data_IF_910194314272
#
_entry.id   IF_910194314272
#
_cell.length_a   1.000
_cell.length_b   1.000
_cell.length_c   1.000
_cell.angle_alpha   90.00
_cell.angle_beta   90.00
_cell.angle_gamma   90.00
#
_symmetry.space_group_name_H-M   'P 1'
#
loop_
_entity.id
_entity.type
_entity.pdbx_description
1 polymer ?
#
# COMPACT_ATOMS: atom_id res chain seq x y z
N UNK A 1 -24.25 39.48 -22.68
CA UNK A 1 -22.77 39.14 -22.03
C UNK A 1 -22.77 37.60 -22.40
N UNK A 2 -21.75 37.61 -23.46
CA UNK A 2 -21.56 35.90 -23.64
C UNK A 2 -20.25 35.86 -22.87
N UNK A 3 -20.53 34.32 -22.46
CA UNK A 3 -19.39 34.05 -21.31
C UNK A 3 -18.89 32.78 -22.38
N UNK A 4 -17.75 32.75 -22.76
CA UNK A 4 -16.95 31.33 -23.23
C UNK A 4 -16.85 30.52 -22.55
N UNK A 5 -17.63 28.98 -22.44
CA UNK A 5 -16.73 28.07 -22.08
C UNK A 5 -15.91 27.69 -22.32
N UNK A 6 -14.71 28.11 -21.50
CA UNK A 6 -13.51 27.68 -21.89
C UNK A 6 -12.87 26.25 -20.81
N UNK A 7 -12.69 25.09 -22.16
CA UNK A 7 -12.84 23.69 -21.80
C UNK A 7 -11.45 23.64 -20.99
N UNK A 8 -11.36 23.35 -20.01
CA UNK A 8 -9.87 23.41 -19.39
C UNK A 8 -9.78 21.34 -20.08
N UNK A 9 -9.14 21.47 -20.74
CA UNK A 9 -7.92 20.12 -21.46
C UNK A 9 -7.15 20.54 -21.95
N UNK A 10 -6.24 22.01 -22.02
CA UNK A 10 -5.30 22.10 -22.34
C UNK A 10 -3.94 22.68 -21.79
N UNK A 11 -4.01 21.84 -20.43
CA UNK A 11 -3.32 22.12 -19.20
C UNK A 11 -2.10 21.13 -19.32
N UNK A 12 -2.49 19.96 -19.92
CA UNK A 12 -1.99 18.71 -19.79
C UNK A 12 -0.54 18.80 -20.82
N UNK A 13 -0.62 19.78 -21.64
CA UNK A 13 0.65 19.40 -22.83
C UNK A 13 1.59 20.71 -23.07
N UNK A 14 2.11 20.65 -21.45
CA UNK A 14 3.31 21.35 -21.91
C UNK A 14 4.30 20.23 -20.69
N UNK A 15 5.15 19.84 -21.38
CA UNK A 15 6.61 19.20 -20.99
C UNK A 15 7.03 20.16 -20.16
N UNK A 16 6.88 20.68 -18.63
CA UNK A 16 7.71 20.81 -17.72
C UNK A 16 9.24 20.48 -18.06
N UNK A 17 9.81 21.56 -19.09
CA UNK A 17 11.34 21.17 -19.34
C UNK A 17 11.97 20.46 -17.64
N UNK A 18 12.27 19.24 -17.60
CA UNK A 18 13.12 18.87 -16.79
C UNK A 18 14.26 19.58 -17.05
N UNK A 19 14.76 20.45 -15.70
CA UNK A 19 16.18 20.97 -15.80
C UNK A 19 17.32 19.93 -15.18
N UNK A 20 17.10 18.76 -15.47
CA UNK A 20 18.20 17.77 -15.26
C UNK A 20 18.05 17.31 -17.02
N UNK A 21 19.25 16.73 -18.07
CA UNK A 21 18.64 15.91 -19.08
C UNK A 21 18.62 14.61 -18.27
N UNK A 22 18.16 13.47 -18.88
CA UNK A 22 17.81 12.05 -19.06
C UNK A 22 19.56 12.01 -19.52
N UNK A 23 19.99 11.53 -18.82
CA UNK A 23 21.99 10.89 -19.34
C UNK A 23 21.49 9.58 -19.87
N UNK A 24 20.84 10.14 -20.86
CA UNK A 24 21.54 9.02 -22.09
C UNK A 24 22.82 8.79 -22.17
N UNK A 25 23.81 7.70 -21.62
CA UNK A 25 24.68 7.02 -21.85
C UNK A 25 25.05 7.26 -23.16
N UNK A 26 25.59 8.65 -23.25
CA UNK A 26 25.99 8.85 -24.81
C UNK A 26 27.52 8.09 -24.87
N UNK A 27 27.34 6.81 -26.07
CA UNK A 27 28.59 6.61 -26.42
C UNK A 27 29.79 6.59 -26.31
N UNK A 28 30.45 7.98 -25.52
CA UNK A 28 31.83 7.64 -25.31
C UNK A 28 32.32 6.73 -24.02
N UNK A 29 31.54 5.95 -23.54
CA UNK A 29 32.02 5.42 -22.74
C UNK A 29 32.50 3.91 -23.27
N UNK A 30 31.40 3.73 -24.33
CA UNK A 30 32.21 2.18 -25.03
C UNK A 30 32.98 1.81 -25.51
N UNK A 31 34.24 1.03 -25.66
CA UNK A 31 35.13 1.11 -26.78
C UNK A 31 34.60 -0.56 -27.20
N UNK A 32 34.67 -0.14 -29.44
CA UNK A 32 34.92 -1.07 -29.72
C UNK A 32 36.07 -2.19 -29.50
N UNK A 33 35.21 -3.69 -29.68
CA UNK A 33 36.12 -4.64 -29.31
C UNK A 33 37.03 -5.17 -30.26
N UNK A 34 37.48 -4.07 -31.42
CA UNK A 34 38.16 -4.45 -32.66
C UNK A 34 39.13 -3.10 -32.85
N UNK A 35 40.06 -2.81 -33.10
CA UNK A 35 41.27 -1.99 -33.14
C UNK A 35 40.83 -1.49 -34.80
N UNK A 36 40.04 -1.15 -35.40
CA UNK A 36 39.86 0.06 -36.34
C UNK A 36 39.26 1.16 -36.10
N UNK A 37 39.92 2.73 -36.51
CA UNK A 37 39.35 3.51 -36.02
C UNK A 37 38.62 4.21 -37.17
N UNK A 38 37.64 3.59 -37.80
CA UNK A 38 36.71 4.46 -38.84
C UNK A 38 35.40 4.07 -38.64
N UNK A 39 34.77 5.29 -38.77
CA UNK A 39 33.08 5.43 -38.46
C UNK A 39 32.30 4.70 -37.06
N UNK A 40 32.39 5.45 -36.05
CA UNK A 40 31.76 5.51 -35.12
C UNK A 40 30.49 6.35 -35.45
N UNK A 41 30.08 6.62 -36.26
CA UNK A 41 28.33 7.31 -37.11
C UNK A 41 27.32 6.08 -36.86
N UNK A 42 26.89 6.15 -35.86
CA UNK A 42 25.47 5.07 -35.81
C UNK A 42 26.07 3.32 -35.59
N UNK A 43 25.90 3.62 -34.08
CA UNK A 43 25.81 2.08 -33.61
C UNK A 43 24.67 1.95 -33.13
N UNK A 44 23.69 0.59 -34.06
CA UNK A 44 22.05 0.87 -33.62
C UNK A 44 22.22 -0.39 -32.82
N UNK A 45 21.30 0.50 -32.01
CA UNK A 45 20.92 -0.36 -30.53
C UNK A 45 21.41 -2.05 -30.07
N UNK A 46 20.81 -2.76 -31.24
CA UNK A 46 21.08 -4.09 -31.98
C UNK A 46 22.59 -4.70 -31.70
N UNK A 47 23.65 -3.89 -31.62
CA UNK A 47 25.06 -4.15 -31.63
C UNK A 47 25.84 -3.43 -30.30
N UNK A 48 25.05 -3.40 -29.40
CA UNK A 48 25.69 -2.61 -27.88
C UNK A 48 26.33 -3.72 -27.40
N UNK A 49 25.80 -5.28 -27.50
CA UNK A 49 26.88 -6.03 -27.23
C UNK A 49 28.10 -6.62 -27.81
N UNK A 50 29.04 -5.50 -28.34
CA UNK A 50 30.17 -5.11 -28.54
C UNK A 50 31.20 -4.00 -28.12
N UNK A 51 30.42 -3.35 -26.87
CA UNK A 51 30.91 -2.13 -26.72
C UNK A 51 31.65 -2.73 -25.14
N UNK A 52 32.81 -2.20 -24.80
CA UNK A 52 32.85 -2.62 -23.00
C UNK A 52 32.86 -1.41 -22.49
N UNK A 53 32.62 -0.88 -21.08
CA UNK A 53 32.48 0.12 -19.84
C UNK A 53 33.84 0.14 -19.41
N UNK A 54 34.33 1.57 -20.06
CA UNK A 54 35.68 1.84 -19.13
C UNK A 54 35.77 2.69 -18.02
N UNK A 55 35.22 1.87 -17.14
CA UNK A 55 35.34 3.40 -15.84
C UNK A 55 36.19 4.34 -15.67
N UNK A 56 37.67 4.24 -15.99
CA UNK A 56 38.80 5.45 -15.83
C UNK A 56 38.16 6.56 -16.77
N UNK A 57 37.58 6.39 -17.84
CA UNK A 57 37.07 7.62 -18.64
C UNK A 57 35.71 7.85 -18.36
N UNK A 58 34.87 6.99 -17.90
CA UNK A 58 33.61 7.83 -17.16
C UNK A 58 33.98 8.52 -16.15
N UNK A 59 34.70 8.23 -15.16
CA UNK A 59 35.41 8.95 -13.77
C UNK A 59 35.74 10.34 -14.34
N UNK A 60 35.91 10.27 -15.71
CA UNK A 60 36.81 11.72 -16.63
C UNK A 60 35.63 12.61 -17.18
N UNK A 61 34.66 12.02 -17.25
CA UNK A 61 33.46 12.73 -17.38
C UNK A 61 33.17 13.73 -17.08
N UNK A 62 32.59 14.88 -17.49
CA UNK A 62 32.63 16.57 -16.69
C UNK A 62 31.76 16.49 -15.29
N UNK A 63 30.45 15.44 -15.39
CA UNK A 63 29.74 15.67 -14.54
C UNK A 63 30.72 14.87 -13.02
N UNK A 64 31.37 13.54 -13.58
CA UNK A 64 32.41 12.81 -12.56
C UNK A 64 33.27 13.70 -11.80
N UNK A 65 34.12 14.52 -13.31
CA UNK A 65 35.21 15.30 -12.61
C UNK A 65 35.32 16.19 -11.44
N UNK A 66 33.69 16.47 -10.93
CA UNK A 66 33.95 17.39 -10.11
C UNK A 66 33.87 16.52 -8.58
N UNK A 67 33.93 15.32 -8.39
CA UNK A 67 33.93 14.48 -7.26
C UNK A 67 35.13 14.52 -6.34
N UNK A 68 35.21 14.14 -5.12
CA UNK A 68 36.30 14.25 -4.58
C UNK A 68 36.96 13.17 -4.25
N UNK A 69 38.70 13.47 -4.00
CA UNK A 69 39.54 12.57 -4.25
C UNK A 69 38.86 10.98 -3.22
N UNK A 70 37.63 11.30 -2.19
CA UNK A 70 37.69 10.26 -1.07
C UNK A 70 36.31 9.51 -1.84
N UNK A 71 35.46 9.91 -2.13
CA UNK A 71 34.40 9.74 -3.65
C UNK A 71 34.93 8.63 -4.27
N UNK A 72 36.11 9.55 -5.49
CA UNK A 72 36.73 8.37 -6.45
C UNK A 72 36.74 7.30 -5.61
N UNK A 73 38.03 7.25 -4.56
CA UNK A 73 38.06 6.03 -3.89
C UNK A 73 37.16 5.05 -3.52
N UNK A 74 35.97 5.35 -3.26
CA UNK A 74 35.06 4.76 -3.04
C UNK A 74 33.99 4.00 -4.18
N UNK A 75 33.65 4.45 -5.44
CA UNK A 75 33.35 4.52 -6.46
C UNK A 75 34.67 3.17 -7.15
N UNK A 76 35.72 3.13 -6.98
CA UNK A 76 37.19 2.49 -7.02
C UNK A 76 36.43 1.37 -6.61
N UNK A 77 36.30 1.27 -5.29
CA UNK A 77 35.93 -0.22 -4.41
C UNK A 77 34.80 -0.56 -4.99
N UNK A 78 33.90 0.02 -4.65
CA UNK A 78 32.58 -0.20 -5.13
C UNK A 78 32.30 -1.40 -7.10
N UNK A 79 33.24 -0.56 -7.88
CA UNK A 79 33.40 -1.00 -9.19
C UNK A 79 34.10 -2.37 -8.76
N UNK A 80 35.34 -2.58 -8.05
CA UNK A 80 35.82 -4.11 -7.56
C UNK A 80 35.15 -5.19 -6.95
N UNK A 81 34.37 -4.86 -6.31
CA UNK A 81 33.41 -5.85 -5.59
C UNK A 81 32.10 -6.33 -6.60
N UNK A 82 31.55 -5.79 -7.52
CA UNK A 82 30.18 -6.25 -8.13
C UNK A 82 30.66 -6.18 -9.82
N UNK A 83 29.94 -7.06 -9.63
CA UNK A 83 30.21 -7.33 -11.91
C UNK A 83 29.93 -5.72 -12.62
N UNK A 84 31.06 -5.34 -14.02
CA UNK A 84 30.38 -4.07 -14.49
C UNK A 84 29.02 -4.17 -14.90
N UNK A 85 27.87 -4.68 -15.18
CA UNK A 85 26.58 -4.66 -15.08
C UNK A 85 25.65 -4.10 -14.08
N UNK A 86 26.41 -4.52 -13.05
CA UNK A 86 25.43 -4.08 -12.00
C UNK A 86 26.20 -2.51 -11.24
N UNK A 87 27.21 -2.52 -11.66
CA UNK A 87 27.73 -1.11 -11.81
C UNK A 87 27.06 -0.27 -12.45
N UNK A 88 26.49 -0.59 -13.54
CA UNK A 88 26.13 0.06 -14.90
C UNK A 88 24.50 0.50 -14.72
N UNK A 89 24.24 -0.56 -13.83
CA UNK A 89 22.64 -0.29 -13.44
C UNK A 89 22.31 0.71 -12.55
N UNK A 90 23.37 0.32 -11.34
CA UNK A 90 23.61 1.55 -10.24
C UNK A 90 23.66 3.28 -10.91
N UNK A 91 24.44 3.18 -12.10
CA UNK A 91 25.13 4.37 -12.53
C UNK A 91 23.86 5.19 -12.86
N UNK A 92 23.12 4.23 -14.07
CA UNK A 92 21.77 4.74 -14.78
C UNK A 92 20.59 5.01 -13.82
N UNK A 93 20.92 4.35 -12.73
CA UNK A 93 19.82 4.89 -11.44
C UNK A 93 20.20 6.00 -10.47
N UNK A 94 21.38 6.37 -11.15
CA UNK A 94 21.93 7.76 -10.35
C UNK A 94 22.55 7.52 -8.92
N UNK A 95 22.08 6.15 -8.36
CA UNK A 95 22.33 5.42 -6.96
C UNK A 95 24.06 5.57 -6.75
N UNK A 96 25.48 5.58 -7.61
CA UNK A 96 26.80 5.84 -7.70
C UNK A 96 26.60 7.34 -7.10
N UNK A 97 25.95 8.20 -7.45
CA UNK A 97 25.89 9.71 -6.77
C UNK A 97 25.91 9.67 -5.00
N UNK A 98 25.20 8.44 -4.89
CA UNK A 98 24.74 8.80 -3.51
C UNK A 98 25.78 8.58 -2.25
N UNK A 99 26.28 9.36 -1.77
CA UNK A 99 27.45 9.31 -0.68
C UNK A 99 26.66 8.43 0.62
N UNK A 100 25.78 8.29 1.13
CA UNK A 100 25.65 7.15 2.09
C UNK A 100 25.40 5.87 1.63
N UNK A 101 24.49 5.61 0.75
CA UNK A 101 25.14 4.44 -0.18
C UNK A 101 26.20 4.01 -0.31
N UNK A 102 27.73 4.89 -1.20
CA UNK A 102 29.04 4.77 -0.97
C UNK A 102 29.31 4.01 0.34
N UNK A 103 29.26 4.83 1.45
CA UNK A 103 29.21 4.63 3.63
C UNK A 103 28.93 3.19 3.41
N UNK A 104 27.54 3.03 2.73
CA UNK A 104 26.98 1.68 3.81
C UNK A 104 27.88 0.61 2.93
N UNK A 105 28.08 0.62 1.57
CA UNK A 105 28.57 -0.50 0.31
C UNK A 105 30.25 -1.21 1.10
N UNK A 106 31.06 -0.03 1.97
CA UNK A 106 31.88 -0.50 3.03
C UNK A 106 32.00 -2.32 3.61
N UNK A 107 30.65 -1.79 4.17
CA UNK A 107 30.17 -2.69 5.25
C UNK A 107 29.26 -4.20 4.57
N UNK A 108 29.03 -4.06 3.28
CA UNK A 108 28.17 -5.31 2.60
C UNK A 108 29.01 -5.93 1.41
N UNK A 109 29.16 -7.10 1.46
CA UNK A 109 29.35 -8.40 0.45
C UNK A 109 28.86 -8.21 -0.81
N UNK A 110 29.73 -9.04 -1.66
CA UNK A 110 29.44 -9.33 -3.03
C UNK A 110 28.00 -9.72 -3.11
N UNK A 111 27.23 -10.78 -2.67
CA UNK A 111 25.80 -11.17 -2.53
C UNK A 111 24.93 -10.38 -2.16
N UNK A 112 24.68 -9.30 -1.12
CA UNK A 112 23.89 -8.24 -0.72
C UNK A 112 24.52 -6.92 -1.52
N UNK A 113 25.49 -6.54 -2.51
CA UNK A 113 25.11 -5.53 -3.48
C UNK A 113 24.81 -5.89 -4.60
N UNK A 114 25.06 -6.97 -4.95
CA UNK A 114 24.16 -7.43 -6.03
C UNK A 114 22.44 -7.74 -5.90
N UNK A 115 22.48 -8.14 -4.53
CA UNK A 115 20.42 -7.86 -4.21
C UNK A 115 20.04 -6.44 -4.33
N UNK A 116 20.72 -5.73 -3.36
CA UNK A 116 20.32 -4.03 -3.82
C UNK A 116 20.11 -3.76 -4.78
N UNK A 117 21.01 -4.02 -5.74
CA UNK A 117 20.72 -3.53 -6.85
C UNK A 117 20.04 -4.23 -8.14
N UNK A 118 19.88 -4.89 -7.68
CA UNK A 118 18.04 -6.24 -8.14
C UNK A 118 16.83 -5.17 -7.24
N UNK A 119 16.96 -4.92 -6.00
CA UNK A 119 16.31 -4.83 -5.44
C UNK A 119 15.80 -3.28 -6.15
N UNK A 120 16.43 -1.99 -6.46
CA UNK A 120 16.59 -0.78 -6.59
C UNK A 120 16.06 -0.64 -8.34
N UNK A 121 16.43 -1.77 -8.94
CA UNK A 121 15.72 -1.88 -10.51
C UNK A 121 14.67 -2.24 -10.50
N UNK A 122 14.35 -3.40 -9.14
CA UNK A 122 12.58 -3.80 -8.79
C UNK A 122 11.96 -2.99 -8.60
N UNK A 123 12.26 -1.87 -8.04
CA UNK A 123 11.36 -0.32 -7.59
C UNK A 123 10.99 0.47 -8.67
N UNK A 124 12.01 0.47 -10.05
CA UNK A 124 11.49 0.64 -10.97
C UNK A 124 10.04 -0.13 -11.79
N UNK A 125 9.48 -0.96 -11.01
CA UNK A 125 8.33 -1.66 -11.46
C UNK A 125 7.14 -1.32 -10.94
N UNK A 126 6.62 -0.70 -11.89
CA UNK A 126 4.98 -0.57 -11.24
C UNK A 126 4.27 -1.21 -10.39
N UNK A 127 3.95 -0.76 -9.23
CA UNK A 127 2.72 -1.73 -8.17
C UNK A 127 1.86 -1.64 -9.20
N UNK A 128 0.29 -2.03 -8.40
CA UNK A 128 -0.88 -1.86 -8.55
C UNK A 128 -1.25 -0.46 -8.70
N UNK A 129 -2.00 0.31 -9.34
CA UNK A 129 -2.25 1.53 -9.32
C UNK A 129 -2.98 2.69 -8.08
N UNK A 130 -3.51 1.64 -7.10
CA UNK A 130 -3.79 1.92 -6.10
C UNK A 130 -2.81 2.24 -5.39
N UNK A 131 -1.40 1.38 -4.85
CA UNK A 131 -0.40 0.90 -4.15
C UNK A 131 0.45 2.17 -4.16
N UNK A 132 0.61 2.15 -6.16
CA UNK A 132 1.00 3.66 -6.58
C UNK A 132 0.59 5.14 -5.89
N UNK A 133 -0.86 5.14 -6.17
CA UNK A 133 -1.44 6.50 -5.62
C UNK A 133 -1.62 6.76 -4.22
N UNK A 134 -1.11 5.45 -3.38
CA UNK A 134 -1.49 5.25 -1.87
C UNK A 134 0.00 5.82 -1.42
N UNK A 135 0.85 5.41 -2.16
CA UNK A 135 2.92 5.36 -1.80
C UNK A 135 3.12 6.12 -1.98
N UNK A 136 2.85 6.72 -3.40
CA UNK A 136 4.05 7.28 -4.39
C UNK A 136 3.31 8.52 -4.30
N UNK A 137 1.78 9.18 -4.35
CA UNK A 137 0.91 10.39 -4.58
C UNK A 137 0.60 10.95 -3.29
N UNK A 138 0.73 10.71 -2.11
CA UNK A 138 0.39 11.00 -0.90
C UNK A 138 1.06 10.48 0.14
N UNK A 139 2.06 10.46 0.51
CA UNK A 139 3.12 11.61 0.42
C UNK A 139 3.59 12.04 -1.41
N UNK A 140 3.81 12.39 -1.96
CA UNK A 140 4.53 12.65 -3.16
C UNK A 140 5.79 11.99 -3.22
N UNK A 141 5.58 11.16 -3.80
CA UNK A 141 7.81 9.99 -3.75
C UNK A 141 7.66 9.43 -5.24
N UNK A 142 8.85 10.51 -5.86
CA UNK A 142 9.31 9.93 -6.82
C UNK A 142 10.16 8.27 -6.59
N UNK A 143 10.32 7.81 -7.53
CA UNK A 143 11.00 6.45 -7.56
C UNK A 143 12.32 6.65 -7.04
N UNK A 144 13.13 7.86 -7.53
CA UNK A 144 14.21 8.18 -7.42
C UNK A 144 14.43 8.53 -5.66
N UNK A 145 13.22 9.50 -5.63
CA UNK A 145 13.00 9.51 -3.46
C UNK A 145 13.14 8.28 -2.80
N UNK A 146 12.23 7.62 -3.52
CA UNK A 146 12.11 6.10 -2.50
C UNK A 146 13.10 5.36 -2.30
N UNK A 147 14.16 5.39 -3.62
CA UNK A 147 15.18 4.93 -3.28
C UNK A 147 16.42 5.16 -2.52
N UNK A 148 16.39 6.78 -2.18
CA UNK A 148 17.01 7.78 -1.26
C UNK A 148 16.69 7.31 -0.33
N UNK A 149 15.58 7.47 0.19
CA UNK A 149 14.99 7.07 1.71
C UNK A 149 15.09 5.86 2.15
N UNK A 150 14.87 4.65 0.81
CA UNK A 150 15.05 3.27 1.38
C UNK A 150 17.07 3.47 1.57
N UNK A 151 17.53 3.83 1.18
CA UNK A 151 19.00 4.19 1.28
C UNK A 151 19.45 4.69 2.49
N UNK A 152 18.61 5.55 2.74
CA UNK A 152 18.84 6.48 4.67
C UNK A 152 18.58 5.03 5.54
N UNK A 153 17.22 4.73 5.50
CA UNK A 153 16.94 3.79 6.13
C UNK A 153 17.92 2.30 6.12
N UNK A 154 18.39 1.70 5.49
CA UNK A 154 19.69 1.12 5.15
C UNK A 154 20.52 1.47 6.19
N UNK A 155 20.90 2.73 5.96
CA UNK A 155 22.44 3.12 6.34
C UNK A 155 22.11 3.36 8.02
N UNK A 156 21.24 4.17 8.66
CA UNK A 156 20.83 4.37 9.88
C UNK A 156 20.45 2.92 10.71
N UNK A 157 20.47 1.86 9.90
CA UNK A 157 20.14 0.66 10.58
C UNK A 157 21.36 -0.16 11.24
N UNK A 158 21.28 -0.80 12.21
CA UNK A 158 22.29 -1.40 12.89
C UNK A 158 22.09 -2.69 11.70
N UNK A 159 23.89 -3.60 11.40
CA UNK A 159 24.12 -4.19 10.47
C UNK A 159 23.27 -5.61 10.45
N UNK A 160 22.49 -5.94 11.42
CA UNK A 160 22.68 -7.11 11.30
C UNK A 160 20.75 -6.93 11.08
N UNK A 161 20.03 -6.23 11.52
CA UNK A 161 18.68 -5.53 10.79
C UNK A 161 18.37 -4.87 9.75
N UNK A 162 19.02 -4.26 8.82
CA UNK A 162 20.23 -4.09 7.86
C UNK A 162 20.21 -5.44 6.81
N UNK A 163 20.89 -5.89 7.20
CA UNK A 163 21.21 -7.41 6.21
C UNK A 163 19.57 -8.21 6.70
N UNK A 164 18.77 -8.38 7.16
CA UNK A 164 17.99 -8.60 7.41
C UNK A 164 16.79 -8.17 6.77
N UNK A 165 16.82 -6.93 6.76
CA UNK A 165 15.56 -5.90 5.16
C UNK A 165 16.24 -6.15 3.89
N UNK A 166 17.33 -6.21 3.63
CA UNK A 166 18.15 -6.96 2.35
C UNK A 166 17.57 -7.69 1.77
N UNK A 167 17.86 -8.84 2.23
CA UNK A 167 17.64 -10.11 2.61
C UNK A 167 15.69 -10.61 2.17
N UNK A 168 14.89 -9.88 3.08
CA UNK A 168 13.46 -9.87 2.50
C UNK A 168 12.98 -9.17 1.59
N UNK A 169 13.80 -7.81 1.13
CA UNK A 169 13.51 -6.83 -0.16
C UNK A 169 14.09 -7.96 -0.90
N UNK A 170 14.99 -8.56 -1.41
CA UNK A 170 15.43 -9.87 -2.26
C UNK A 170 14.45 -10.51 -2.41
N UNK A 171 13.98 -11.45 -1.01
CA UNK A 171 12.61 -12.75 -1.45
C UNK A 171 11.67 -11.98 -2.24
N UNK A 172 11.33 -10.44 -2.13
CA UNK A 172 9.96 -10.07 -3.16
C UNK A 172 10.25 -9.98 -4.39
N UNK A 173 11.79 -9.11 -4.60
CA UNK A 173 12.42 -8.54 -5.98
C UNK A 173 11.97 -9.83 -6.72
N UNK A 174 12.48 -11.00 -6.30
CA UNK A 174 12.62 -12.63 -6.81
C UNK A 174 10.79 -12.55 -7.75
N UNK A 175 10.17 -12.43 -7.32
CA UNK A 175 8.90 -12.25 -7.98
C UNK A 175 8.88 -11.41 -9.28
N UNK A 176 9.58 -10.58 -9.48
CA UNK A 176 9.38 -9.44 -10.35
C UNK A 176 9.56 -10.06 -11.73
N UNK A 177 8.82 -10.29 -12.60
CA UNK A 177 9.62 -10.52 -13.99
C UNK A 177 9.68 -9.24 -14.60
N UNK A 178 11.11 -8.98 -14.05
CA UNK A 178 11.75 -7.72 -14.80
C UNK A 178 12.34 -8.29 -16.30
N UNK A 179 12.53 -9.39 -16.52
CA UNK A 179 12.78 -9.94 -17.60
C UNK A 179 12.54 -10.35 -18.89
N UNK A 180 11.23 -9.15 -18.74
CA UNK A 180 10.27 -9.33 -20.61
C UNK A 180 10.21 -8.13 -20.38
N UNK A 181 11.01 -7.15 -20.56
CA UNK A 181 11.08 -5.92 -20.63
C UNK A 181 11.81 -5.23 -21.63
N UNK A 182 13.32 -5.74 -21.19
CA UNK A 182 14.31 -5.52 -22.18
C UNK A 182 14.26 -6.06 -23.85
N UNK A 183 13.18 -6.38 -23.78
CA UNK A 183 12.84 -7.13 -25.28
C UNK A 183 11.96 -6.27 -26.42
N UNK A 184 10.83 -5.28 -25.60
CA UNK A 184 10.16 -4.49 -26.29
C UNK A 184 10.99 -2.64 -26.69
N UNK A 185 11.93 -2.48 -27.16
CA UNK A 185 12.11 -0.90 -27.31
C UNK A 185 10.97 -0.36 -27.69
N UNK A 186 9.94 -0.10 -27.65
CA UNK A 186 8.42 0.53 -27.77
C UNK A 186 8.42 2.00 -27.21
N UNK A 187 8.80 3.11 -27.60
CA UNK A 187 8.73 4.74 -27.60
C UNK A 187 6.97 4.51 -28.12
N UNK A 188 6.07 3.54 -27.84
CA UNK A 188 4.58 4.04 -28.14
C UNK A 188 3.75 2.99 -27.37
N UNK A 189 2.90 3.90 -25.90
CA UNK A 189 2.11 3.61 -25.75
C UNK A 189 1.37 2.52 -24.83
N UNK A 190 2.55 2.14 -24.75
CA UNK A 190 1.69 1.27 -23.37
C UNK A 190 1.57 1.48 -21.90
N UNK A 191 1.70 2.75 -21.95
CA UNK A 191 1.73 3.55 -20.35
C UNK A 191 0.52 4.12 -20.02
N UNK A 192 -0.49 3.16 -20.31
CA UNK A 192 -1.54 3.01 -19.21
C UNK A 192 -2.06 1.31 -19.56
N UNK A 193 -1.90 0.09 -20.04
CA UNK A 193 -1.85 -0.70 -19.94
C UNK A 193 -1.86 -1.49 -18.97
N UNK A 194 -0.25 -1.47 -18.63
CA UNK A 194 0.33 -1.80 -17.51
C UNK A 194 -0.02 -1.16 -15.94
N UNK A 195 -1.27 -0.02 -15.79
CA UNK A 195 -1.26 0.67 -14.73
C UNK A 195 -3.15 0.04 -14.50
N UNK A 196 -3.35 -0.87 -15.01
CA UNK A 196 -5.01 -1.43 -14.79
C UNK A 196 -4.93 -2.78 -14.65
N UNK A 197 -3.26 -3.50 -14.77
CA UNK A 197 -2.94 -5.20 -14.43
C UNK A 197 -3.13 -5.58 -12.83
N UNK A 198 -4.39 -5.77 -12.19
CA UNK A 198 -4.92 -5.99 -10.98
C UNK A 198 -3.54 -7.14 -10.17
N UNK A 199 -2.75 -7.67 -11.50
CA UNK A 199 -1.67 -8.92 -11.02
C UNK A 199 0.07 -7.76 -11.09
N UNK A 200 0.24 -7.10 -10.55
CA UNK A 200 1.38 -6.58 -10.58
C UNK A 200 2.71 -7.51 -9.55
N UNK A 201 3.08 -8.28 -10.32
CA UNK A 201 4.34 -8.81 -9.16
C UNK A 201 5.53 -7.80 -8.31
N UNK A 202 5.12 -6.86 -8.80
CA UNK A 202 5.90 -5.71 -8.00
C UNK A 202 5.32 -5.29 -6.76
N UNK A 203 3.66 -5.41 -6.46
CA UNK A 203 3.02 -4.95 -5.28
C UNK A 203 4.01 -5.41 -3.83
N UNK A 204 4.18 -6.85 -3.63
CA UNK A 204 5.02 -6.82 -2.19
C UNK A 204 6.19 -6.12 -2.29
N UNK A 205 7.06 -6.28 -3.00
CA UNK A 205 8.03 -5.27 -2.73
C UNK A 205 7.97 -3.66 -2.84
N UNK A 206 7.47 -2.92 -3.40
CA UNK A 206 7.22 -1.53 -3.13
C UNK A 206 6.26 -1.48 -2.16
N UNK A 207 5.50 -2.40 -1.26
CA UNK A 207 4.67 -2.05 -0.33
C UNK A 207 5.73 -2.20 0.83
N UNK A 208 6.13 -3.60 0.83
CA UNK A 208 7.18 -3.67 1.66
C UNK A 208 8.66 -2.28 1.75
N UNK A 209 8.78 -2.04 0.53
CA UNK A 209 9.97 -0.97 0.63
C UNK A 209 9.34 0.45 1.61
N UNK A 210 8.08 0.98 1.33
CA UNK A 210 7.63 1.70 1.41
C UNK A 210 6.71 1.79 2.96
N UNK A 211 6.82 0.68 3.35
CA UNK A 211 6.57 0.49 5.20
C UNK A 211 7.78 0.51 5.66
N UNK A 212 8.88 -0.06 5.40
CA UNK A 212 10.17 0.48 6.22
C UNK A 212 10.83 1.25 6.31
N UNK A 213 10.16 2.33 4.99
CA UNK A 213 10.30 3.32 4.97
C UNK A 213 9.75 4.36 6.04
N UNK A 214 8.79 4.30 5.96
CA UNK A 214 7.66 4.90 6.79
C UNK A 214 7.80 4.28 8.38
N UNK A 215 8.29 3.40 8.71
CA UNK A 215 8.23 2.55 9.71
C UNK A 215 9.24 3.18 10.81
N UNK A 216 8.58 3.55 11.99
CA UNK A 216 9.93 3.70 12.90
C UNK A 216 10.47 2.72 13.93
N UNK A 217 10.06 1.43 13.57
CA UNK A 217 11.25 0.23 13.52
C UNK A 217 11.38 -1.10 12.58
N UNK A 218 12.17 -0.62 11.25
CA UNK A 218 11.97 -1.81 10.29
C UNK A 218 12.45 -2.79 11.09
N UNK A 219 13.00 -3.21 11.84
CA UNK A 219 13.58 -4.62 12.63
C UNK A 219 12.56 -5.15 12.97
N UNK A 220 11.39 -4.60 14.17
CA UNK A 220 10.79 -4.84 14.37
C UNK A 220 9.60 -5.53 13.54
N UNK A 221 8.88 -4.54 12.71
CA UNK A 221 8.26 -4.69 11.22
C UNK A 221 8.91 -6.26 10.66
N UNK A 222 9.93 -6.65 10.23
CA UNK A 222 10.55 -7.59 10.11
C UNK A 222 10.44 -8.64 10.16
N UNK A 223 10.91 -8.25 11.61
CA UNK A 223 10.55 -9.79 12.67
C UNK A 223 9.66 -10.30 12.77
N UNK A 224 8.34 -9.23 13.22
CA UNK A 224 6.84 -10.00 13.09
C UNK A 224 6.40 -10.66 11.72
N UNK A 225 6.56 -9.96 10.51
CA UNK A 225 6.75 -10.10 9.42
C UNK A 225 6.56 -11.36 9.28
N UNK A 226 7.88 -12.07 9.09
CA UNK A 226 8.14 -13.00 9.54
C UNK A 226 8.03 -14.53 9.96
N UNK A 227 6.94 -14.00 11.10
CA UNK A 227 5.81 -14.62 12.15
C UNK A 227 4.90 -15.09 10.85
N UNK A 228 4.74 -14.84 9.74
CA UNK A 228 4.06 -15.56 8.93
C UNK A 228 4.19 -16.14 7.96
N UNK A 229 3.20 -17.06 7.33
CA UNK A 229 3.87 -17.77 6.21
C UNK A 229 3.99 -16.36 4.72
N UNK A 230 4.17 -16.87 3.52
CA UNK A 230 4.74 -16.01 2.76
C UNK A 230 3.42 -15.72 1.62
N UNK A 231 2.42 -16.56 1.59
CA UNK A 231 1.33 -16.24 1.36
C UNK A 231 0.20 -15.16 2.22
N UNK A 232 0.67 -14.98 3.93
CA UNK A 232 -0.01 -13.99 4.79
C UNK A 232 0.89 -12.61 4.59
N UNK A 233 1.98 -13.05 4.12
CA UNK A 233 3.07 -11.94 4.02
C UNK A 233 2.41 -11.17 2.91
N UNK A 234 2.28 -11.41 1.42
CA UNK A 234 1.40 -10.68 0.41
C UNK A 234 0.29 -9.98 0.80
N UNK A 235 -0.73 -10.92 1.59
CA UNK A 235 -1.76 -10.19 2.34
C UNK A 235 -1.66 -9.13 3.00
N UNK A 236 -1.15 -8.95 3.76
CA UNK A 236 -0.70 -8.18 5.09
C UNK A 236 0.06 -7.08 4.21
N UNK A 237 0.99 -7.16 3.08
CA UNK A 237 1.56 -5.98 2.40
C UNK A 237 1.00 -5.23 1.11
N UNK A 238 -0.06 -6.23 1.07
CA UNK A 238 -1.57 -5.42 0.19
C UNK A 238 -2.09 -4.38 1.20
N UNK A 239 -2.49 -4.89 2.05
CA UNK A 239 -3.35 -4.07 3.26
C UNK A 239 -2.18 -2.94 3.88
N UNK A 240 -1.05 -3.37 4.07
CA UNK A 240 -0.22 -1.73 4.44
C UNK A 240 0.00 -1.06 3.38
N UNK A 241 0.51 -1.57 2.27
CA UNK A 241 0.43 -0.95 1.27
C UNK A 241 -1.37 0.15 0.44
N UNK A 242 -2.41 -0.18 1.25
CA UNK A 242 -3.56 0.46 1.10
C UNK A 242 -3.65 1.08 2.31
N UNK A 243 -3.59 1.06 3.63
CA UNK A 243 -3.50 1.57 4.58
C UNK A 243 -2.63 1.36 5.51
N UNK A 244 -1.65 2.04 6.28
CA UNK A 244 -0.60 1.72 7.11
C UNK A 244 -0.93 1.03 8.44
N UNK A 245 -2.05 1.93 9.08
CA UNK A 245 -2.46 1.90 10.14
C UNK A 245 -3.29 0.70 10.44
N UNK A 246 -3.96 0.46 9.87
CA UNK A 246 -4.85 -0.89 9.46
C UNK A 246 -4.18 -2.24 9.35
N UNK A 247 -3.18 -2.02 8.64
CA UNK A 247 -2.08 -3.07 7.91
C UNK A 247 -1.27 -3.31 9.17
N UNK A 248 -0.89 -2.63 10.25
CA UNK A 248 0.09 -2.57 11.32
C UNK A 248 -0.90 -3.29 12.40
N UNK A 249 -2.28 -2.77 12.52
CA UNK A 249 -3.44 -3.54 13.77
C UNK A 249 -3.78 -5.13 13.26
N UNK A 250 -3.64 -5.68 11.97
CA UNK A 250 -3.71 -6.84 11.66
C UNK A 250 -2.32 -7.88 11.60
N UNK A 251 -1.49 -6.90 11.63
CA UNK A 251 -0.35 -7.60 12.21
C UNK A 251 0.42 -7.80 13.47
N UNK A 252 -0.32 -6.61 14.21
CA UNK A 252 -0.01 -6.81 15.59
C UNK A 252 -0.89 -7.84 16.64
N UNK A 253 -2.40 -7.62 15.45
CA UNK A 253 -3.89 -8.57 16.23
C UNK A 253 -3.74 -9.55 16.01
N UNK A 254 -2.62 -10.20 14.95
CA UNK A 254 -2.67 -11.64 14.67
C UNK A 254 -1.92 -12.34 14.78
N UNK A 255 -0.86 -12.02 15.61
CA UNK A 255 0.46 -12.22 15.64
C UNK A 255 0.83 -13.43 16.50
N UNK A 256 0.08 -13.09 17.61
CA UNK A 256 0.18 -14.76 18.75
C UNK A 256 -0.87 -15.93 18.23
N UNK A 257 -1.72 -15.31 17.00
CA UNK A 257 -2.72 -16.37 16.57
C UNK A 257 -2.10 -17.58 15.88
N UNK A 258 -3.29 -18.67 15.64
CA UNK A 258 -2.56 -19.91 14.86
C UNK A 258 -2.61 -19.12 13.33
N UNK A 259 -1.83 -20.25 12.58
CA UNK A 259 -1.83 -20.08 11.37
C UNK A 259 -2.88 -20.22 10.46
N UNK A 260 -3.70 -21.08 11.00
CA UNK A 260 -5.59 -21.26 10.57
C UNK A 260 -6.02 -20.17 10.56
N UNK A 261 -6.20 -19.56 11.27
CA UNK A 261 -6.74 -18.13 11.70
C UNK A 261 -6.17 -17.06 11.33
N UNK A 262 -4.44 -16.75 11.40
CA UNK A 262 -4.41 -16.07 10.11
C UNK A 262 -4.61 -15.93 9.35
N UNK A 263 -4.39 -16.99 8.27
CA UNK A 263 -4.99 -17.45 7.15
C UNK A 263 -6.31 -16.65 6.32
N UNK A 264 -7.30 -17.52 7.60
CA UNK A 264 -8.33 -17.32 7.22
C UNK A 264 -9.13 -15.63 7.23
N UNK A 265 -8.21 -14.80 8.49
CA UNK A 265 -8.63 -13.47 8.34
C UNK A 265 -7.64 -12.84 6.77
N UNK A 266 -6.67 -13.07 6.63
CA UNK A 266 -5.56 -12.65 5.96
C UNK A 266 -6.10 -12.78 4.73
N UNK A 267 -7.09 -13.73 4.17
CA UNK A 267 -7.21 -14.42 3.34
C UNK A 267 -8.11 -13.47 2.77
N UNK A 268 -9.08 -13.12 3.87
CA UNK A 268 -10.34 -12.44 3.27
C UNK A 268 -9.80 -10.69 3.05
N UNK A 269 -9.08 -10.31 4.02
CA UNK A 269 -8.58 -8.91 3.98
C UNK A 269 -7.93 -8.49 3.11
N UNK A 270 -6.81 -9.74 2.76
CA UNK A 270 -5.96 -9.41 1.32
C UNK A 270 -6.92 -9.13 0.00
N UNK A 271 -7.45 -10.00 -0.20
CA UNK A 271 -9.17 -9.97 -1.33
C UNK A 271 -9.35 -8.58 -1.25
N UNK A 272 -9.97 -8.05 -0.28
CA UNK A 272 -10.26 -6.70 0.18
C UNK A 272 -9.74 -5.52 -0.76
N UNK A 273 -8.75 -5.16 -0.16
CA UNK A 273 -7.37 -4.58 -0.68
C UNK A 273 -7.09 -4.75 -2.22
N UNK A 274 -6.78 -6.00 -2.61
CA UNK A 274 -6.27 -6.36 -3.60
C UNK A 274 -7.48 -5.65 -4.81
N UNK A 275 -8.53 -5.70 -4.38
CA UNK A 275 -10.07 -5.61 -5.15
C UNK A 275 -10.25 -4.11 -5.09
N UNK A 276 -9.62 -3.49 -4.40
CA UNK A 276 -10.23 -1.89 -4.13
C UNK A 276 -9.93 -1.59 -5.53
N UNK A 277 -10.73 -0.23 -5.93
CA UNK A 277 -10.99 0.25 -7.13
C UNK A 277 -10.39 1.78 -7.07
N UNK A 278 -9.16 1.63 -7.73
CA UNK A 278 -8.02 2.71 -7.29
C UNK A 278 -8.53 4.24 -7.87
N UNK A 279 -9.75 4.20 -8.61
CA UNK A 279 -10.60 5.37 -8.73
C UNK A 279 -10.84 6.11 -7.59
N UNK A 280 -10.29 7.27 -6.71
CA UNK A 280 -11.39 7.99 -5.62
C UNK A 280 -11.60 8.26 -6.07
N UNK A 281 -13.19 8.55 -5.52
CA UNK A 281 -14.10 9.43 -5.22
C UNK A 281 -13.96 10.60 -5.41
N UNK A 282 -12.63 11.12 -6.54
CA UNK A 282 -13.57 12.32 -6.74
C UNK A 282 -15.25 12.82 -7.28
N UNK A 283 -15.83 13.46 -6.34
CA UNK A 283 -16.82 13.73 -6.02
C UNK A 283 -18.11 12.98 -5.92
N UNK A 284 -17.88 11.89 -5.17
CA UNK A 284 -19.18 11.40 -4.61
C UNK A 284 -20.05 12.02 -3.41
N UNK A 285 -18.93 12.56 -2.79
CA UNK A 285 -19.38 12.79 -1.18
C UNK A 285 -18.67 14.45 -1.02
N UNK A 286 -18.52 15.19 -2.37
CA UNK A 286 -17.81 16.22 -2.13
C UNK A 286 -19.58 17.44 -2.39
N UNK A 287 -19.23 18.57 -1.47
CA UNK A 287 -20.03 19.65 -1.16
C UNK A 287 -20.05 20.59 -2.24
N UNK A 288 -20.56 19.60 -3.33
CA UNK A 288 -20.87 20.44 -5.01
C UNK A 288 -22.09 20.45 -4.87
N UNK A 289 -23.01 21.57 -5.12
CA UNK A 289 -24.25 21.65 -5.69
C UNK A 289 -24.84 21.01 -6.58
N UNK A 290 -24.54 20.20 -6.60
CA UNK A 290 -25.16 18.73 -7.22
C UNK A 290 -25.51 18.18 -6.80
N UNK A 291 -26.25 17.52 -6.54
CA UNK A 291 -26.57 15.67 -6.02
C UNK A 291 -26.34 14.63 -6.95
N UNK A 292 -24.85 14.33 -6.84
CA UNK A 292 -24.12 12.99 -7.68
C UNK A 292 -25.14 11.99 -6.76
N UNK A 293 -25.90 11.54 -7.93
CA UNK A 293 -26.20 9.88 -7.76
C UNK A 293 -25.73 9.04 -8.03
N UNK A 294 -25.21 7.85 -7.46
CA UNK A 294 -23.82 6.79 -7.06
C UNK A 294 -25.18 5.87 -7.61
N UNK A 295 -24.72 4.95 -8.61
CA UNK A 295 -25.21 3.33 -8.71
C UNK A 295 -25.01 2.35 -8.20
N UNK A 296 -26.01 1.66 -7.53
CA UNK A 296 -26.36 0.84 -6.47
C UNK A 296 -24.99 -0.37 -6.80
N UNK A 297 -24.43 -0.52 -5.79
CA UNK A 297 -23.12 -1.53 -5.79
C UNK A 297 -21.68 -0.85 -6.42
N UNK A 298 -21.80 0.24 -7.44
CA UNK A 298 -20.40 0.86 -7.47
C UNK A 298 -19.57 1.91 -6.45
N UNK A 299 -20.49 1.43 -5.17
CA UNK A 299 -19.66 2.04 -4.09
C UNK A 299 -18.94 0.97 -3.53
N UNK A 300 -19.00 -0.43 -3.60
CA UNK A 300 -18.52 -1.55 -2.76
C UNK A 300 -17.35 -1.84 -2.76
N UNK A 301 -16.85 -1.79 -3.51
CA UNK A 301 -15.02 -1.35 -4.30
C UNK A 301 -14.55 -0.11 -3.84
N UNK A 302 -15.32 1.07 -4.03
CA UNK A 302 -14.25 2.25 -3.83
C UNK A 302 -13.27 2.47 -2.54
N UNK A 303 -12.11 2.68 -2.82
CA UNK A 303 -11.35 2.97 -1.79
C UNK A 303 -11.71 3.04 -0.34
N UNK A 304 -12.69 4.66 -0.04
CA UNK A 304 -13.03 4.93 1.31
C UNK A 304 -14.02 3.67 1.76
N UNK A 305 -14.81 3.03 0.71
CA UNK A 305 -15.35 1.91 1.46
C UNK A 305 -14.59 0.49 2.24
N UNK A 306 -13.66 0.25 0.83
CA UNK A 306 -12.60 -0.75 1.54
C UNK A 306 -12.21 -0.72 2.61
N UNK A 307 -11.58 0.51 2.24
CA UNK A 307 -10.85 1.16 3.90
C UNK A 307 -11.69 1.03 5.30
N UNK A 308 -12.77 1.48 5.27
CA UNK A 308 -14.00 1.10 6.21
C UNK A 308 -13.99 -0.24 7.09
N UNK A 309 -14.12 -1.28 5.55
CA UNK A 309 -13.90 -2.34 5.79
C UNK A 309 -12.69 -2.82 6.74
N UNK A 310 -10.85 -2.67 5.84
CA UNK A 310 -9.76 -2.69 6.93
C UNK A 310 -10.30 -2.03 8.48
N UNK A 311 -10.97 -0.98 8.61
CA UNK A 311 -10.66 0.03 9.67
C UNK A 311 -11.34 -1.22 10.55
N UNK A 312 -12.80 -1.63 10.39
CA UNK A 312 -13.09 -2.29 11.36
C UNK A 312 -12.95 -3.68 11.57
N UNK A 313 -12.02 -4.31 10.93
CA UNK A 313 -11.58 -5.32 11.25
C UNK A 313 -10.30 -5.01 11.89
N UNK A 314 -9.46 -4.09 11.63
CA UNK A 314 -8.48 -3.14 12.76
C UNK A 314 -9.23 -3.34 14.20
N UNK A 315 -10.25 -2.54 14.02
CA UNK A 315 -11.51 -2.08 15.26
C UNK A 315 -11.23 -3.64 15.69
N UNK A 316 -12.09 -4.75 15.32
CA UNK A 316 -12.42 -5.81 16.13
C UNK A 316 -11.22 -6.35 16.73
N UNK A 317 -10.06 -6.51 15.86
CA UNK A 317 -8.67 -7.39 16.55
C UNK A 317 -8.24 -6.55 17.62
N UNK A 318 -8.21 -5.03 17.78
CA UNK A 318 -7.74 -4.05 18.56
C UNK A 318 -8.35 -3.76 20.00
N UNK A 319 -9.63 -4.73 19.92
CA UNK A 319 -10.73 -3.69 20.86
C UNK A 319 -11.12 -5.38 21.68
N UNK A 320 -10.90 -6.41 21.25
CA UNK A 320 -11.68 -7.65 21.43
C UNK A 320 -10.31 -8.79 21.00
N UNK A 321 -10.28 -9.71 22.37
CA UNK A 321 -9.28 -11.05 22.10
C UNK A 321 -9.98 -11.73 21.87
N UNK A 322 -10.58 -12.29 20.24
CA UNK A 322 -10.93 -13.43 20.07
C UNK A 322 -10.40 -14.79 19.88
N UNK A 323 -11.00 -16.15 19.88
CA UNK A 323 -10.06 -17.28 19.99
C UNK A 323 -9.91 -17.54 18.87
N UNK A 324 -8.89 -18.64 18.81
CA UNK A 324 -8.43 -19.31 17.10
C UNK A 324 -9.28 -19.69 16.48
N UNK A 325 -10.56 -20.43 17.18
CA UNK A 325 -11.69 -21.06 16.19
C UNK A 325 -12.80 -19.91 15.69
N UNK A 326 -12.72 -18.78 16.53
CA UNK A 326 -14.10 -17.40 16.27
C UNK A 326 -13.29 -16.68 15.21
N UNK A 327 -12.13 -17.08 14.96
CA UNK A 327 -11.30 -15.93 14.22
C UNK A 327 -11.89 -16.76 12.75
N UNK A 328 -11.38 -18.23 13.10
CA UNK A 328 -11.54 -19.27 11.74
C UNK A 328 -12.90 -18.83 11.05
N UNK A 329 -14.03 -19.19 12.07
CA UNK A 329 -15.47 -19.23 11.84
C UNK A 329 -15.43 -17.83 11.25
N UNK A 330 -15.19 -16.32 11.70
CA UNK A 330 -15.65 -15.02 11.30
C UNK A 330 -14.73 -14.94 9.57
N UNK A 331 -13.76 -15.84 9.41
CA UNK A 331 -12.40 -15.58 8.23
C UNK A 331 -13.48 -16.14 7.11
N UNK A 332 -13.73 -17.57 7.56
CA UNK A 332 -14.43 -18.38 6.74
C UNK A 332 -16.09 -17.88 6.05
N UNK A 333 -16.93 -17.29 6.94
CA UNK A 333 -17.71 -17.01 7.08
C UNK A 333 -18.02 -15.52 6.30
N UNK A 334 -16.82 -14.63 6.24
CA UNK A 334 -16.19 -13.63 5.52
C UNK A 334 -15.98 -14.03 4.01
N UNK A 335 -15.26 -15.05 3.99
CA UNK A 335 -14.96 -15.20 2.53
C UNK A 335 -16.20 -15.70 1.88
N UNK A 336 -17.24 -16.81 2.41
CA UNK A 336 -18.15 -16.82 1.73
C UNK A 336 -19.35 -16.09 1.49
N UNK A 337 -19.39 -14.97 1.61
CA UNK A 337 -20.33 -13.80 1.74
C UNK A 337 -19.83 -13.03 0.46
N UNK A 338 -20.69 -12.49 -0.36
CA UNK A 338 -21.03 -11.46 -1.02
C UNK A 338 -20.51 -10.17 -0.56
N UNK A 339 -20.34 -9.31 -1.40
CA UNK A 339 -19.41 -7.60 -1.43
C UNK A 339 -20.42 -6.66 -0.19
N UNK A 340 -21.67 -7.15 -0.38
CA UNK A 340 -22.56 -6.03 0.19
C UNK A 340 -22.47 -6.75 1.88
N UNK A 341 -22.80 -8.08 1.64
CA UNK A 341 -22.87 -9.08 2.81
C UNK A 341 -21.95 -8.89 3.69
N UNK A 342 -20.85 -8.75 3.09
CA UNK A 342 -19.50 -8.97 4.05
C UNK A 342 -18.87 -7.25 4.54
N UNK A 343 -19.39 -6.30 3.84
CA UNK A 343 -19.74 -4.99 4.33
C UNK A 343 -20.52 -4.84 5.73
N UNK A 344 -21.55 -5.28 5.46
CA UNK A 344 -22.82 -5.50 6.35
C UNK A 344 -22.34 -6.67 8.02
N UNK A 345 -21.76 -7.47 7.25
CA UNK A 345 -21.09 -8.16 8.35
C UNK A 345 -20.06 -7.89 9.36
N UNK A 346 -19.60 -7.18 9.08
CA UNK A 346 -17.74 -6.36 9.35
C UNK A 346 -19.20 -4.66 10.25
N UNK A 347 -19.82 -3.97 9.68
CA UNK A 347 -20.30 -3.24 10.16
C UNK A 347 -21.14 -3.71 11.46
N UNK A 348 -22.36 -4.30 11.81
CA UNK A 348 -22.86 -5.36 12.18
C UNK A 348 -21.77 -5.81 13.42
N UNK A 349 -20.64 -6.33 13.03
CA UNK A 349 -19.89 -7.21 14.06
C UNK A 349 -19.17 -5.90 15.26
N UNK A 350 -18.98 -4.90 14.70
CA UNK A 350 -18.22 -3.64 15.48
C UNK A 350 -19.43 -3.04 16.52
N UNK A 351 -20.65 -2.78 15.57
CA UNK A 351 -21.71 -2.49 16.43
C UNK A 351 -22.36 -2.93 17.38
N UNK A 352 -22.65 -4.18 16.96
CA UNK A 352 -23.20 -5.35 17.44
C UNK A 352 -22.74 -5.88 18.43
N UNK A 353 -21.20 -6.03 18.96
CA UNK A 353 -20.13 -5.87 20.42
C UNK A 353 -19.99 -4.95 21.14
N UNK A 354 -20.15 -3.40 20.42
CA UNK A 354 -20.05 -2.29 20.96
C UNK A 354 -21.27 -2.56 22.33
N UNK A 355 -22.78 -2.43 21.34
CA UNK A 355 -23.94 -2.10 21.89
C UNK A 355 -24.14 -3.64 23.19
N UNK A 356 -23.73 -5.08 22.62
CA UNK A 356 -23.56 -5.67 23.79
C UNK A 356 -23.01 -5.97 25.03
N UNK A 357 -21.28 -5.45 24.38
CA UNK A 357 -20.58 -5.61 25.78
C UNK A 357 -20.95 -3.57 26.44
N UNK A 358 -22.07 -2.79 26.42
CA UNK A 358 -22.18 -1.25 26.40
C UNK A 358 -20.89 -0.91 26.82
N UNK A 359 -19.81 -0.99 25.84
CA UNK A 359 -18.51 -0.22 25.73
C UNK A 359 -19.00 0.71 24.70
N UNK A 360 -18.82 1.99 25.47
CA UNK A 360 -18.63 3.76 24.79
C UNK A 360 -17.01 3.58 24.78
N UNK A 361 -16.88 2.90 23.13
CA UNK A 361 -15.59 3.52 22.47
C UNK A 361 -15.24 4.57 23.42
N UNK A 362 -13.90 4.10 23.86
CA UNK A 362 -12.45 4.75 24.32
C UNK A 362 -12.04 4.74 25.63
N UNK A 363 -12.42 3.38 26.51
CA UNK A 363 -11.73 3.86 28.06
C UNK A 363 -10.86 2.53 28.43
N UNK A 364 -10.63 1.61 27.76
CA UNK A 364 -9.68 -0.29 28.30
C UNK A 364 -8.33 -0.39 27.30
N UNK A 365 -7.35 0.00 28.12
CA UNK A 365 -6.20 -0.36 27.82
C UNK A 365 -5.88 -2.22 27.90
N UNK A 366 -7.32 -3.03 27.56
CA UNK A 366 -7.29 -4.03 27.96
C UNK A 366 -7.95 -4.69 26.89
N UNK A 367 -7.82 -5.54 25.94
CA UNK A 367 -8.63 -6.38 24.92
C UNK A 367 -9.78 -7.09 26.16
N UNK A 368 -10.91 -7.36 25.32
CA UNK A 368 -12.18 -7.88 25.49
C UNK A 368 -12.03 -9.09 25.63
N UNK A 369 -11.99 -10.05 26.23
CA UNK A 369 -11.99 -11.76 26.26
C UNK A 369 -13.17 -12.07 25.45
N UNK A 370 -13.00 -12.43 24.46
CA UNK A 370 -14.57 -12.67 23.97
C UNK A 370 -15.38 -14.70 24.37
N UNK A 371 -14.19 -15.01 24.70
CA UNK A 371 -13.70 -16.93 25.14
C UNK A 371 -14.76 -16.21 26.57
N UNK A 372 -14.54 -15.48 27.57
CA UNK A 372 -15.89 -15.45 28.55
C UNK A 372 -16.81 -14.68 28.20
N UNK A 373 -17.50 -14.28 26.62
CA UNK A 373 -18.47 -13.68 26.61
C UNK A 373 -19.11 -14.74 25.74
N UNK A 374 -19.92 -15.86 26.19
CA UNK A 374 -20.37 -16.58 24.79
C UNK A 374 -21.69 -16.45 24.34
N UNK A 375 -22.84 -15.23 25.14
CA UNK A 375 -24.01 -14.71 24.83
C UNK A 375 -23.69 -13.67 24.40
N UNK A 376 -23.30 -12.86 24.63
CA UNK A 376 -22.52 -11.95 23.38
C UNK A 376 -22.38 -12.23 21.83
N UNK A 377 -21.49 -13.41 21.80
CA UNK A 377 -21.23 -13.97 20.44
C UNK A 377 -22.28 -14.62 19.89
N UNK A 378 -23.47 -15.59 20.47
CA UNK A 378 -24.03 -16.33 19.81
C UNK A 378 -25.38 -15.42 19.83
N UNK A 379 -25.33 -13.90 20.29
CA UNK A 379 -26.63 -12.83 19.66
C UNK A 379 -25.77 -12.34 18.81
N UNK A 380 -24.91 -12.15 18.72
CA UNK A 380 -24.39 -11.83 17.65
C UNK A 380 -24.72 -12.01 16.30
N UNK A 381 -23.63 -13.30 16.17
CA UNK A 381 -23.77 -14.87 15.36
C UNK A 381 -25.43 -15.20 14.65
N UNK A 382 -26.43 -14.73 15.16
CA UNK A 382 -28.00 -14.27 15.05
C UNK A 382 -27.43 -13.87 14.03
N UNK A 383 -27.37 -12.43 14.24
CA UNK A 383 -27.20 -11.32 13.07
C UNK A 383 -26.87 -11.78 11.88
N UNK A 384 -25.55 -11.96 11.90
CA UNK A 384 -24.46 -12.39 11.21
C UNK A 384 -24.53 -13.58 10.27
N UNK A 385 -25.30 -14.54 10.70
CA UNK A 385 -26.03 -15.49 9.92
C UNK A 385 -27.55 -15.10 9.19
N UNK A 386 -27.56 -14.10 9.78
CA UNK A 386 -28.96 -13.83 8.65
C UNK A 386 -28.57 -12.83 7.00
N UNK A 387 -29.15 -13.50 6.15
CA UNK A 387 -28.61 -12.48 5.09
C UNK A 387 -29.77 -11.22 4.85
N UNK A 388 -30.73 -11.26 5.59
CA UNK A 388 -31.89 -10.24 5.44
C UNK A 388 -31.05 -8.60 6.31
N UNK A 389 -30.77 -9.42 7.54
CA UNK A 389 -30.14 -8.34 8.76
C UNK A 389 -28.67 -7.79 8.11
N UNK A 390 -27.72 -8.38 7.29
CA UNK A 390 -26.67 -8.10 6.65
C UNK A 390 -26.95 -7.02 5.77
N UNK A 391 -28.39 -7.67 4.91
CA UNK A 391 -28.71 -6.43 4.07
C UNK A 391 -29.08 -5.29 4.57
N UNK A 392 -29.98 -5.58 5.43
CA UNK A 392 -30.65 -4.24 6.12
C UNK A 392 -29.06 -3.61 6.49
N UNK A 393 -28.58 -3.58 7.19
CA UNK A 393 -27.09 -2.97 7.55
C UNK A 393 -26.08 -2.77 6.54
N UNK A 394 -26.26 -2.97 5.66
CA UNK A 394 -25.64 -2.68 4.20
C UNK A 394 -26.55 -1.46 3.30
N UNK A 395 -27.99 -1.61 3.59
CA UNK A 395 -29.26 -0.27 2.83
C UNK A 395 -28.75 0.85 3.67
N UNK A 396 -28.34 0.42 4.69
CA UNK A 396 -28.57 1.90 6.15
C UNK A 396 -27.18 2.86 5.22
N UNK A 397 -26.50 2.86 4.24
CA UNK A 397 -25.64 3.38 3.92
C UNK A 397 -26.30 3.81 2.20
N UNK A 398 -27.52 3.61 2.10
CA UNK A 398 -28.00 4.18 0.76
C UNK A 398 -29.54 5.61 1.14
N UNK A 399 -28.98 6.65 1.04
CA UNK A 399 -30.24 7.02 0.92
C UNK A 399 -30.98 7.27 -0.13
N UNK A 400 -31.83 8.31 -0.39
CA UNK A 400 -32.74 8.42 -1.29
C UNK A 400 -32.54 7.61 -2.56
N UNK A 401 -33.55 6.70 -2.72
CA UNK A 401 -33.81 6.04 -4.18
C UNK A 401 -33.91 7.14 -5.41
N UNK A 402 -32.94 6.66 -6.26
CA UNK A 402 -33.25 7.36 -7.55
C UNK A 402 -33.17 6.40 -9.18
N UNK A 403 -33.82 6.79 -9.76
CA UNK A 403 -33.74 5.76 -11.16
C UNK A 403 -34.17 4.78 -11.44
N UNK A 404 -35.84 4.73 -10.84
CA UNK A 404 -36.47 3.06 -10.29
C UNK A 404 -35.29 2.14 -9.30
N UNK A 405 -34.48 2.80 -8.47
CA UNK A 405 -33.95 1.76 -7.79
C UNK A 405 -32.72 1.55 -7.95
N UNK A 406 -31.93 2.10 -9.40
CA UNK A 406 -30.76 2.29 -10.02
C UNK A 406 -29.62 2.59 -9.36
N UNK A 407 -30.11 3.67 -8.80
CA UNK A 407 -29.33 4.68 -7.90
C UNK A 407 -29.59 5.18 -6.15
N UNK A 408 -28.65 5.77 -5.96
CA UNK A 408 -29.21 6.21 -4.50
C UNK A 408 -28.78 7.79 -4.54
N UNK A 409 -28.76 8.90 -4.17
CA UNK A 409 -28.15 10.00 -3.25
C UNK A 409 -27.48 9.10 -1.87
N UNK A 410 -26.35 9.69 -1.69
CA UNK A 410 -25.52 8.80 -0.73
C UNK A 410 -25.67 10.45 0.61
N UNK A 411 -26.05 9.12 1.41
CA UNK A 411 -26.31 9.62 2.79
C UNK A 411 -25.32 10.62 2.91
N UNK A 412 -25.45 11.94 3.79
CA UNK A 412 -24.04 12.18 4.72
C UNK A 412 -23.54 11.62 6.23
N UNK A 413 -22.25 11.47 6.02
CA UNK A 413 -21.23 10.97 7.14
C UNK A 413 -22.33 10.50 8.42
N UNK A 414 -23.17 11.61 8.95
CA UNK A 414 -24.20 11.87 9.78
C UNK A 414 -25.34 10.45 9.99
N UNK A 415 -26.31 10.96 8.97
CA UNK A 415 -27.16 10.21 8.48
C UNK A 415 -26.97 8.97 8.52
N UNK A 416 -25.63 8.33 7.64
CA UNK A 416 -25.45 7.47 7.21
C UNK A 416 -25.52 6.52 9.34
N UNK A 417 -24.22 6.97 9.85
CA UNK A 417 -24.03 6.15 11.14
C UNK A 417 -25.35 6.28 12.19
N UNK A 418 -26.20 7.42 12.15
CA UNK A 418 -27.19 7.27 13.07
C UNK A 418 -28.19 6.46 12.56
N UNK A 419 -28.16 5.86 11.25
CA UNK A 419 -29.28 4.90 10.49
C UNK A 419 -28.78 3.47 10.94
N UNK A 420 -27.18 3.04 10.59
CA UNK A 420 -26.74 2.29 10.96
C UNK A 420 -26.46 1.90 12.37
N UNK A 421 -26.68 2.68 13.46
CA UNK A 421 -27.10 2.48 14.57
C UNK A 421 -28.18 1.97 14.93
N UNK A 422 -28.95 2.39 14.61
CA UNK A 422 -30.68 2.25 14.75
C UNK A 422 -30.85 0.94 14.04
N UNK A 423 -30.30 0.66 12.81
CA UNK A 423 -30.65 -0.74 11.91
C UNK A 423 -29.89 -1.82 12.92
N UNK A 424 -28.54 -1.57 13.17
CA UNK A 424 -28.02 -2.66 14.19
C UNK A 424 -28.86 -2.58 15.47
N UNK A 425 -29.20 -1.59 15.99
CA UNK A 425 -29.76 -1.80 17.76
C UNK A 425 -31.29 -2.28 17.31
N UNK A 426 -31.96 -2.33 16.72
CA UNK A 426 -33.03 -3.30 16.11
C UNK A 426 -33.13 -4.56 16.14
N UNK A 427 -31.82 -5.38 15.99
CA UNK A 427 -31.64 -6.44 16.25
C UNK A 427 -30.71 -7.17 17.39
N UNK A 428 -30.13 -6.16 18.10
CA UNK A 428 -28.90 -6.36 18.91
C UNK A 428 -29.03 -4.90 19.83
N UNK A 429 -29.91 -4.73 20.65
CA UNK A 429 -29.89 -3.84 21.55
C UNK A 429 -28.67 -3.63 22.40
N UNK A 430 -28.70 -2.11 22.43
CA UNK A 430 -27.42 -1.87 23.84
C UNK A 430 -28.17 -2.62 24.95
N UNK A 431 -26.84 -3.24 25.74
CA UNK A 431 -26.79 -3.67 27.00
C UNK A 431 -28.00 -2.65 27.69
N UNK A 432 -28.61 -3.05 28.64
CA UNK A 432 -29.50 -2.33 29.50
C UNK A 432 -28.52 -1.94 30.44
N UNK A 433 -28.32 -0.28 30.24
CA UNK A 433 -27.40 0.47 31.68
C UNK A 433 -28.32 0.12 32.69
N UNK A 434 -27.79 -0.26 33.67
CA UNK A 434 -28.36 0.31 35.26
C UNK A 434 -28.64 1.34 34.71
N UNK A 435 -29.70 2.00 35.10
CA UNK A 435 -30.62 2.81 35.60
C UNK A 435 -30.01 4.42 36.03
N UNK A 436 -29.09 4.09 36.15
CA UNK A 436 -28.55 4.90 37.35
C UNK A 436 -27.05 6.00 36.51
N UNK A 437 -27.31 5.44 34.99
CA UNK A 437 -25.74 6.38 34.20
C UNK A 437 -26.96 7.61 33.77
N UNK A 438 -26.99 8.79 34.39
CA UNK A 438 -27.81 10.01 33.72
C UNK A 438 -26.99 10.27 32.42
N UNK A 439 -27.78 10.59 31.79
CA UNK A 439 -28.10 11.62 30.26
C UNK A 439 -26.40 12.08 30.35
N UNK A 440 -25.65 11.93 29.39
CA UNK A 440 -24.49 12.87 29.48
C UNK A 440 -25.01 14.18 28.35
N UNK A 441 -25.74 14.51 27.93
CA UNK A 441 -26.64 15.63 27.61
C UNK A 441 -27.03 16.90 28.77
N UNK A 442 -27.27 16.18 29.96
CA UNK A 442 -27.96 17.06 30.79
C UNK A 442 -26.80 17.89 31.21
N UNK A 443 -25.72 18.89 30.92
CA UNK A 443 -24.53 19.30 30.89
C UNK A 443 -24.33 20.60 29.78
N UNK A 444 -25.40 20.38 28.77
CA UNK A 444 -25.29 20.96 27.74
C UNK A 444 -26.57 22.28 27.79
N UNK A 445 -27.35 22.16 28.37
CA UNK A 445 -28.38 22.97 28.46
C UNK A 445 -28.31 23.82 29.72
N UNK A 446 -27.45 24.25 30.69
CA UNK A 446 -26.94 24.79 31.41
C UNK A 446 -26.23 26.28 31.48
N UNK A 447 -26.39 26.93 29.93
CA UNK A 447 -25.83 27.64 29.93
C UNK A 447 -26.57 29.43 28.89
N UNK A 448 -27.93 29.24 29.46
CA UNK A 448 -28.38 30.75 29.28
C UNK A 448 -29.11 31.81 30.65
N UNK A 449 -28.09 33.04 31.22
CA UNK A 449 -28.94 33.56 32.02
C UNK A 449 -27.92 34.91 30.96
#
# INVERSE_FOLDING_TARGET
MKISITNHYSALTKPVPSKQPITVLQSHVAEPLDTQPENTQGVFLSELDKLYFNFNKWLEEPIQSEFSAEKIEKLKDLYSKMSEEDFIRLGRLGITSNDDFLSMVETLDKEQLSQLTDIFYGLSASANMLFTHVNEFNPSRTYEEKVEQFIEVLSDTQRIARDQLIEKAAEYDEKISIHKAERENNDTYESLGGYFDVKSSANDLQNFVSTVIDTKSPADFVNKLDQYSREQQSSLLNVLGMSRIEGEQLLDGLLDKSDEARTSILSFIGKVALKTNPFFEMSAFGDSEHVVSISKGFGDNLFETTKKMLENMGELLTTYNFSDEQLVEMGDQLNDLNRKEQIGYLEAAVIGLDNLLGIQTSSTNELIEMKAEPQAMNKLQSVLSSKDALQAVYEAREGEDRRSGRSYVPKTKWEYLEDLEKVVSSYIPPAESDENVRDPWEYASGAKA
#
